data_IF_781010096929
#
_entry.id   IF_781010096929
#
_cell.length_a   1.000
_cell.length_b   1.000
_cell.length_c   1.000
_cell.angle_alpha   90.00
_cell.angle_beta   90.00
_cell.angle_gamma   90.00
#
_symmetry.space_group_name_H-M   'P 1'
#
loop_
_entity.id
_entity.type
_entity.pdbx_description
1 polymer ?
#
# COMPACT_ATOMS: atom_id res chain seq x y z
N UNK A 1 -0.59 5.21 -11.54
CA UNK A 1 -0.77 6.50 -12.95
C UNK A 1 -0.08 8.02 -12.65
N UNK A 2 -0.68 8.52 -12.20
CA UNK A 2 -0.21 10.24 -12.46
C UNK A 2 0.93 10.53 -12.07
N UNK A 3 1.63 9.85 -10.81
CA UNK A 3 2.82 9.95 -10.20
C UNK A 3 3.67 9.69 -11.06
N UNK A 4 3.51 8.64 -11.66
CA UNK A 4 4.82 7.86 -12.87
C UNK A 4 5.11 9.00 -13.85
N UNK A 5 3.55 9.25 -14.18
CA UNK A 5 3.77 10.53 -15.59
C UNK A 5 4.20 11.25 -15.20
N UNK A 6 4.01 12.19 -13.81
CA UNK A 6 4.46 12.82 -13.12
C UNK A 6 6.06 13.14 -13.05
N UNK A 7 6.59 12.01 -13.04
CA UNK A 7 8.10 11.63 -13.09
C UNK A 7 8.59 10.79 -11.98
N UNK A 8 7.50 10.36 -11.33
CA UNK A 8 8.16 9.91 -9.42
C UNK A 8 9.15 8.33 -10.17
N UNK A 9 9.87 8.04 -9.14
CA UNK A 9 10.54 7.06 -9.62
C UNK A 9 10.47 6.23 -8.37
N UNK A 10 9.90 6.39 -7.61
CA UNK A 10 9.32 5.31 -6.57
C UNK A 10 8.10 5.81 -5.96
N UNK A 11 7.07 4.92 -6.02
CA UNK A 11 5.55 4.83 -5.85
C UNK A 11 5.03 4.08 -4.28
N UNK A 12 4.62 4.72 -3.61
CA UNK A 12 4.32 3.20 -2.79
C UNK A 12 2.73 3.17 -2.74
N UNK A 13 2.41 1.34 -2.67
CA UNK A 13 1.33 1.37 -2.74
C UNK A 13 -0.18 1.95 -1.30
N UNK A 14 -0.94 1.71 -1.82
CA UNK A 14 -2.29 2.43 -1.00
C UNK A 14 -2.71 1.59 -0.04
N UNK A 15 -1.38 0.86 0.68
CA UNK A 15 -1.70 0.17 1.79
C UNK A 15 -1.21 0.99 3.18
N UNK A 16 -1.03 2.02 3.30
CA UNK A 16 -0.72 2.74 4.54
C UNK A 16 -1.60 2.02 5.87
N UNK A 17 -3.01 1.84 6.14
CA UNK A 17 -4.13 1.50 6.65
C UNK A 17 -4.04 -0.16 6.92
N UNK A 18 -2.93 -0.87 5.78
CA UNK A 18 -3.37 -2.10 5.83
C UNK A 18 -2.66 -3.09 6.90
N UNK A 19 -3.44 -2.75 8.25
CA UNK A 19 -3.21 -3.53 9.05
C UNK A 19 -4.37 -3.87 10.01
N UNK A 20 -4.01 -5.00 11.14
CA UNK A 20 -4.98 -5.31 11.67
C UNK A 20 -5.83 -4.30 12.67
N UNK A 21 -5.24 -3.73 13.20
CA UNK A 21 -5.74 -2.76 14.26
C UNK A 21 -6.17 -1.67 13.57
N UNK A 22 -5.76 -1.10 12.11
CA UNK A 22 -6.58 -0.48 11.48
C UNK A 22 -7.76 -0.79 11.08
N UNK A 23 -7.97 -1.99 10.28
CA UNK A 23 -9.39 -2.27 9.39
C UNK A 23 -10.24 -2.96 10.53
N UNK A 24 -9.35 -3.47 12.01
CA UNK A 24 -10.86 -3.73 13.08
C UNK A 24 -11.91 -2.32 13.08
N UNK A 25 -11.31 -1.34 13.81
CA UNK A 25 -11.76 0.03 13.50
C UNK A 25 -13.15 0.42 12.32
N UNK A 26 -13.08 -0.79 11.10
CA UNK A 26 -13.67 -0.67 9.77
C UNK A 26 -14.62 -1.95 9.82
N UNK A 27 -14.32 -3.03 10.50
CA UNK A 27 -15.06 -4.23 10.42
C UNK A 27 -14.51 -4.61 9.33
N UNK A 28 -13.32 -4.53 9.19
CA UNK A 28 -13.16 -5.44 7.36
C UNK A 28 -11.64 -6.33 7.84
N UNK A 29 -11.55 -6.29 9.11
CA UNK A 29 -10.36 -6.92 9.57
C UNK A 29 -9.72 -8.33 9.32
N UNK A 30 -10.76 -9.17 8.74
CA UNK A 30 -11.15 -10.78 8.17
C UNK A 30 -10.67 -10.52 6.53
N UNK A 31 -10.40 -9.42 5.68
CA UNK A 31 -10.01 -8.78 4.57
C UNK A 31 -8.53 -8.61 4.33
N UNK A 32 -7.90 -8.25 5.18
CA UNK A 32 -6.53 -7.77 5.40
C UNK A 32 -5.92 -8.22 4.21
N UNK A 33 -5.66 -10.09 4.07
CA UNK A 33 -4.66 -9.89 3.30
C UNK A 33 -5.21 -9.69 1.65
N UNK A 34 -6.61 -10.11 1.06
CA UNK A 34 -7.34 -9.42 -0.34
C UNK A 34 -7.00 -7.99 0.10
N UNK A 35 -6.66 -7.09 0.52
CA UNK A 35 -7.08 -5.92 0.41
C UNK A 35 -5.54 -5.13 0.42
N UNK A 36 -4.85 -6.09 1.16
CA UNK A 36 -3.09 -5.60 0.91
C UNK A 36 -2.77 -6.14 -0.49
N UNK A 37 -2.75 -7.58 -0.85
CA UNK A 37 -2.69 -8.09 -1.80
C UNK A 37 -2.93 -7.25 -3.45
N UNK A 38 -4.18 -6.69 -3.23
CA UNK A 38 -4.96 -6.21 -4.55
C UNK A 38 -4.29 -4.58 -4.87
N UNK A 39 -4.09 -3.93 -3.47
CA UNK A 39 -3.20 -2.32 -3.29
C UNK A 39 -1.54 -2.66 -3.84
N UNK A 40 -1.34 -3.81 -3.39
CA UNK A 40 -0.01 -4.32 -3.93
C UNK A 40 0.35 -4.34 -5.40
N UNK A 41 -1.02 -5.38 -5.98
CA UNK A 41 -0.69 -5.97 -7.25
C UNK A 41 -1.02 -4.68 -8.08
N UNK A 42 -1.89 -4.20 -7.96
CA UNK A 42 -2.81 -3.14 -8.31
C UNK A 42 -1.23 -2.04 -8.88
N UNK A 43 -0.04 -1.75 -7.56
CA UNK A 43 1.13 -1.15 -8.11
C UNK A 43 1.91 -1.65 -8.90
N UNK A 44 2.02 -2.70 -8.77
CA UNK A 44 3.07 -4.13 -9.79
C UNK A 44 2.59 -3.42 -10.78
N UNK A 45 1.41 -3.65 -11.40
CA UNK A 45 0.67 -3.59 -12.57
C UNK A 45 0.88 -2.46 -13.07
N UNK A 46 1.07 -1.34 -13.08
CA UNK A 46 1.24 0.11 -13.56
C UNK A 46 2.88 0.38 -13.11
N UNK A 47 4.05 -0.10 -12.40
CA UNK A 47 5.38 0.14 -12.49
C UNK A 47 5.51 -0.87 -13.66
N UNK A 48 5.12 -2.05 -13.80
CA UNK A 48 5.83 -2.80 -15.20
C UNK A 48 5.29 -2.35 -16.44
N UNK A 49 4.27 -1.68 -16.24
CA UNK A 49 3.75 -1.33 -17.45
C UNK A 49 4.58 0.04 -18.64
N UNK A 50 5.65 0.77 -17.27
CA UNK A 50 6.28 1.41 -17.79
C UNK A 50 7.86 1.84 -18.61
N UNK A 51 8.60 2.10 -19.58
CA UNK A 51 9.70 1.44 -20.22
C UNK A 51 10.92 1.44 -19.34
N UNK A 52 10.92 2.54 -18.33
CA UNK A 52 12.22 3.32 -17.29
C UNK A 52 11.47 2.47 -15.81
N UNK A 53 12.82 2.21 -15.14
CA UNK A 53 12.50 1.70 -13.68
C UNK A 53 11.83 3.15 -12.84
N UNK A 54 11.05 2.23 -11.91
CA UNK A 54 10.56 2.47 -11.24
C UNK A 54 10.32 1.98 -9.81
N UNK A 55 10.66 2.34 -8.48
CA UNK A 55 10.64 1.14 -7.36
C UNK A 55 9.43 1.42 -6.97
N UNK A 56 8.74 -0.15 -6.72
CA UNK A 56 7.14 -0.20 -6.04
C UNK A 56 7.53 -0.41 -4.73
N UNK A 57 7.07 0.39 -3.77
CA UNK A 57 7.58 -0.16 -1.78
C UNK A 57 6.27 -0.43 -1.52
N UNK A 58 6.13 -1.15 -0.37
CA UNK A 58 4.98 -1.43 0.48
C UNK A 58 4.90 -0.16 1.57
N UNK A 59 3.62 0.59 1.09
CA UNK A 59 3.55 1.52 2.32
C UNK A 59 2.52 0.73 3.42
N UNK A 60 3.40 0.85 4.90
CA UNK A 60 2.89 0.20 6.24
C UNK A 60 3.07 1.61 6.58
N UNK A 61 1.66 1.59 7.71
CA UNK A 61 1.39 2.30 8.68
C UNK A 61 1.66 2.12 10.27
N UNK A 62 1.45 2.81 10.82
CA UNK A 62 1.10 2.70 12.26
C UNK A 62 -0.25 1.50 12.59
N UNK A 63 -0.14 1.02 13.80
CA UNK A 63 -1.01 0.31 13.97
C UNK A 63 -2.14 1.09 14.77
N UNK A 64 -1.75 2.44 15.35
CA UNK A 64 -2.63 3.50 15.56
C UNK A 64 -2.94 3.67 17.06
N UNK A 65 -2.66 2.15 17.43
CA UNK A 65 -2.47 1.71 19.29
C UNK A 65 -1.06 2.89 20.10
N UNK A 66 -1.39 3.28 20.89
CA UNK A 66 -0.46 3.71 22.20
C UNK A 66 0.03 2.54 22.59
N UNK A 67 1.76 2.30 22.34
CA UNK A 67 2.34 1.45 23.05
C UNK A 67 2.75 1.70 24.29
N UNK A 68 2.70 0.71 25.47
CA UNK A 68 2.92 1.23 26.93
C UNK A 68 4.37 1.95 26.61
N UNK A 69 4.67 2.45 27.77
CA UNK A 69 6.30 2.86 27.66
C UNK A 69 7.34 1.29 28.18
#
# INVERSE_FOLDING_TARGET
RAYIQAGARIVLSNTFGGNVFRLDGHGVASRLEELVIAGAHNLRLEVDAVPHQVLAAGSIGPTGEILEP
#
